data_IF_527012284330
#
_entry.id   IF_527012284330
#
_cell.length_a   1.000
_cell.length_b   1.000
_cell.length_c   1.000
_cell.angle_alpha   90.00
_cell.angle_beta   90.00
_cell.angle_gamma   90.00
#
_symmetry.space_group_name_H-M   'P 1'
#
loop_
_entity.id
_entity.type
_entity.pdbx_description
1 polymer ?
#
# COMPACT_ATOMS: atom_id res chain seq x y z
N UNK A 1 -16.91 -42.16 -19.83
CA UNK A 1 -16.38 -40.83 -19.96
C UNK A 1 -16.44 -39.48 -20.02
N UNK A 2 -16.12 -38.76 -18.30
CA UNK A 2 -16.69 -37.93 -17.85
C UNK A 2 -15.17 -36.82 -18.55
N UNK A 3 -15.69 -36.01 -19.78
CA UNK A 3 -15.23 -35.16 -20.36
C UNK A 3 -14.80 -33.91 -20.13
N UNK A 4 -14.30 -33.68 -19.14
CA UNK A 4 -13.72 -32.12 -18.43
C UNK A 4 -11.94 -32.13 -19.50
N UNK A 5 -12.03 -31.17 -19.78
CA UNK A 5 -10.73 -30.59 -20.41
C UNK A 5 -9.49 -29.90 -18.88
N UNK A 6 -8.43 -31.35 -19.22
CA UNK A 6 -7.74 -30.85 -18.14
C UNK A 6 -7.14 -29.39 -18.25
N UNK A 7 -6.81 -28.84 -17.23
CA UNK A 7 -6.33 -27.40 -17.21
C UNK A 7 -4.71 -27.80 -17.02
N UNK A 8 -4.00 -27.36 -18.03
CA UNK A 8 -2.29 -27.68 -17.77
C UNK A 8 -1.64 -27.13 -16.50
N UNK A 9 -1.20 -28.02 -15.73
CA UNK A 9 -0.42 -27.79 -14.46
C UNK A 9 0.26 -26.57 -14.58
N UNK A 10 1.04 -25.78 -15.35
CA UNK A 10 1.41 -24.74 -16.06
C UNK A 10 0.49 -23.13 -16.28
N UNK A 11 -0.47 -23.71 -16.69
CA UNK A 11 -1.38 -22.67 -16.36
C UNK A 11 -1.85 -21.36 -15.55
N UNK A 12 -1.20 -20.29 -15.70
CA UNK A 12 -1.23 -19.10 -14.56
C UNK A 12 -2.46 -19.33 -13.93
N UNK A 13 -2.98 -18.92 -12.96
CA UNK A 13 -4.35 -18.44 -11.90
C UNK A 13 -4.67 -16.81 -12.31
N UNK A 14 -5.76 -16.84 -12.93
CA UNK A 14 -6.21 -15.68 -13.68
C UNK A 14 -7.04 -15.28 -12.64
N UNK A 15 -7.25 -13.82 -11.94
CA UNK A 15 -8.09 -13.73 -10.95
C UNK A 15 -9.54 -13.03 -11.02
N UNK A 16 -10.44 -13.19 -10.58
CA UNK A 16 -12.00 -13.58 -10.80
C UNK A 16 -12.30 -15.07 -11.74
N UNK A 17 -11.27 -15.71 -12.15
CA UNK A 17 -11.75 -16.95 -12.97
C UNK A 17 -12.32 -18.21 -11.97
N UNK A 18 -13.10 -18.94 -12.13
CA UNK A 18 -13.88 -19.85 -11.54
C UNK A 18 -13.31 -21.25 -12.31
N UNK A 19 -12.23 -22.24 -11.54
CA UNK A 19 -11.91 -22.89 -11.93
C UNK A 19 -12.61 -24.40 -11.51
N UNK A 20 -12.90 -25.50 -11.66
CA UNK A 20 -13.59 -26.81 -11.55
C UNK A 20 -12.77 -27.82 -10.67
N UNK A 21 -12.83 -28.55 -9.43
CA UNK A 21 -11.91 -29.51 -9.35
C UNK A 21 -12.72 -30.86 -8.93
N UNK A 22 -11.99 -31.99 -9.89
CA UNK A 22 -12.91 -32.80 -9.75
C UNK A 22 -12.19 -34.15 -8.52
N UNK A 23 -12.64 -34.71 -7.59
CA UNK A 23 -11.78 -35.88 -6.95
C UNK A 23 -12.01 -37.16 -7.75
N UNK A 24 -10.79 -38.06 -7.63
CA UNK A 24 -10.86 -39.28 -8.21
C UNK A 24 -10.06 -40.19 -7.00
N UNK A 25 -10.73 -41.18 -6.65
CA UNK A 25 -10.73 -42.11 -5.64
C UNK A 25 -10.78 -43.91 -6.61
N UNK A 26 -9.49 -44.33 -6.56
CA UNK A 26 -9.22 -45.30 -7.63
C UNK A 26 -9.36 -45.13 -9.27
N UNK A 27 -10.62 -45.36 -9.77
CA UNK A 27 -10.73 -45.48 -10.68
C UNK A 27 -12.03 -44.47 -10.90
N UNK A 28 -12.82 -44.12 -9.63
CA UNK A 28 -13.97 -43.31 -10.04
C UNK A 28 -13.40 -41.52 -9.24
N UNK A 29 -13.77 -41.25 -10.79
CA UNK A 29 -14.04 -39.52 -10.83
C UNK A 29 -15.71 -38.90 -9.95
N UNK A 30 -14.88 -38.10 -9.74
CA UNK A 30 -16.47 -37.44 -9.27
C UNK A 30 -17.61 -36.67 -10.02
N UNK A 31 -18.88 -37.07 -10.14
CA UNK A 31 -19.50 -36.86 -11.09
C UNK A 31 -20.08 -34.91 -10.92
N UNK A 32 -20.02 -34.54 -9.58
CA UNK A 32 -19.64 -33.03 -9.65
C UNK A 32 -18.51 -32.25 -9.05
N UNK A 33 -17.97 -31.35 -9.37
CA UNK A 33 -16.76 -30.35 -9.62
C UNK A 33 -16.90 -29.17 -8.53
N UNK A 34 -16.35 -28.95 -7.80
CA UNK A 34 -16.23 -28.14 -7.40
C UNK A 34 -15.54 -26.61 -7.81
N UNK A 35 -16.45 -25.31 -7.77
CA UNK A 35 -16.39 -24.37 -8.39
C UNK A 35 -15.41 -23.83 -7.25
N UNK A 36 -14.30 -23.05 -8.01
CA UNK A 36 -12.88 -22.52 -6.74
C UNK A 36 -12.59 -21.41 -7.61
N UNK A 37 -13.32 -20.13 -7.07
CA UNK A 37 -12.92 -18.52 -7.86
C UNK A 37 -11.85 -18.37 -7.37
N UNK A 38 -11.00 -17.67 -7.72
CA UNK A 38 -9.50 -17.21 -7.61
C UNK A 38 -9.29 -16.15 -7.28
N UNK A 39 -9.58 -15.45 -5.94
CA UNK A 39 -9.34 -13.96 -5.43
C UNK A 39 -7.83 -13.81 -4.98
N UNK A 40 -7.18 -13.29 -6.23
CA UNK A 40 -6.00 -12.39 -6.55
C UNK A 40 -6.33 -11.34 -5.74
N UNK A 41 -6.51 -11.37 -4.85
CA UNK A 41 -6.56 -10.11 -4.13
C UNK A 41 -5.55 -9.26 -3.22
N UNK A 42 -4.68 -8.62 -3.66
CA UNK A 42 -3.49 -8.20 -2.90
C UNK A 42 -3.90 -7.71 -2.00
N UNK A 43 -4.14 -8.53 -0.75
CA UNK A 43 -4.72 -7.66 0.14
C UNK A 43 -3.64 -7.42 1.17
N UNK A 44 -2.23 -7.01 0.93
CA UNK A 44 -0.95 -6.27 1.80
C UNK A 44 -0.67 -5.24 1.06
N UNK A 45 -1.26 -3.80 1.54
CA UNK A 45 -0.77 -2.46 0.67
C UNK A 45 0.84 -2.90 1.17
N UNK A 46 1.57 -2.68 0.52
CA UNK A 46 3.19 -2.03 0.90
C UNK A 46 2.88 -0.55 -0.12
N UNK A 47 3.38 0.36 1.46
CA UNK A 47 3.58 1.67 0.68
C UNK A 47 4.85 1.75 0.20
N UNK A 48 4.54 1.53 -1.56
CA UNK A 48 5.45 1.86 -3.22
C UNK A 48 6.09 2.86 -2.22
N UNK A 49 7.81 2.73 -2.00
CA UNK A 49 8.22 3.98 -1.98
C UNK A 49 8.21 4.60 -3.27
N UNK A 50 7.76 5.97 -3.44
CA UNK A 50 7.97 6.37 -4.39
C UNK A 50 9.38 6.57 -5.58
N UNK A 51 9.26 5.79 -6.60
CA UNK A 51 10.73 6.42 -7.54
C UNK A 51 11.15 7.76 -6.95
N UNK A 52 12.15 7.46 -6.18
CA UNK A 52 13.27 8.82 -5.59
C UNK A 52 13.04 10.13 -6.24
N UNK A 53 12.67 10.20 -7.64
CA UNK A 53 12.36 11.68 -8.48
C UNK A 53 11.18 11.88 -8.25
N UNK A 54 9.80 10.91 -7.82
CA UNK A 54 8.72 11.61 -7.93
C UNK A 54 8.07 12.09 -6.53
N UNK A 55 8.97 11.64 -5.51
CA UNK A 55 8.82 12.39 -4.47
C UNK A 55 9.71 12.03 -3.42
N UNK A 56 10.39 13.45 -2.81
CA UNK A 56 11.42 13.37 -1.83
C UNK A 56 10.66 14.92 -0.44
N UNK A 57 11.59 14.54 0.17
CA UNK A 57 11.39 15.48 1.18
C UNK A 57 13.04 15.82 2.00
N UNK A 58 12.93 17.03 2.86
CA UNK A 58 14.83 17.35 3.05
C UNK A 58 14.22 19.27 4.38
N UNK A 59 15.06 18.46 5.37
CA UNK A 59 15.95 17.88 5.37
C UNK A 59 15.46 16.78 6.25
N UNK A 60 15.86 15.52 6.44
CA UNK A 60 16.13 14.48 7.73
C UNK A 60 17.36 14.56 7.83
N UNK A 61 18.13 14.70 9.40
CA UNK A 61 17.29 15.05 10.35
C UNK A 61 16.29 16.56 10.29
N UNK A 62 15.58 17.16 10.85
CA UNK A 62 14.46 18.25 10.50
C UNK A 62 14.80 19.00 11.51
N UNK A 63 15.14 20.31 11.88
CA UNK A 63 15.03 21.48 12.74
C UNK A 63 13.75 22.12 12.84
N UNK A 64 13.60 23.36 11.67
CA UNK A 64 12.16 24.09 12.13
C UNK A 64 11.34 23.47 11.14
N UNK A 65 11.80 23.01 9.64
CA UNK A 65 10.79 23.12 9.05
C UNK A 65 10.99 22.36 7.48
N UNK A 66 10.22 21.38 7.31
CA UNK A 66 10.25 19.76 6.54
C UNK A 66 9.98 20.54 5.01
N UNK A 67 10.29 20.29 4.07
CA UNK A 67 10.30 20.67 2.74
C UNK A 67 9.67 19.68 1.62
N UNK A 68 8.85 19.45 0.86
CA UNK A 68 8.35 18.57 0.41
C UNK A 68 7.97 18.60 -1.18
N UNK A 69 9.31 17.62 -1.80
CA UNK A 69 8.75 17.87 -3.26
C UNK A 69 8.50 16.92 -3.83
N UNK A 70 7.48 17.21 -4.30
CA UNK A 70 6.81 15.81 -5.09
C UNK A 70 5.78 16.53 -6.37
N UNK A 71 5.58 15.67 -7.81
CA UNK A 71 5.31 15.87 -8.72
C UNK A 71 3.93 16.33 -9.09
N UNK A 72 3.25 15.15 -8.05
CA UNK A 72 1.46 15.04 -7.06
C UNK A 72 1.40 16.12 -5.93
N UNK A 73 0.01 16.86 -6.34
CA UNK A 73 -0.19 17.58 -5.01
C UNK A 73 0.07 16.42 -3.74
N UNK A 74 0.35 16.92 -2.90
CA UNK A 74 0.37 16.20 -1.17
C UNK A 74 -0.83 16.88 -1.09
N UNK A 75 -1.90 16.59 -0.37
CA UNK A 75 -3.17 17.44 -0.31
C UNK A 75 -3.72 17.30 1.41
N UNK A 76 -2.84 16.51 2.02
CA UNK A 76 -2.65 15.85 3.48
C UNK A 76 -1.65 15.70 4.04
N UNK A 77 -1.07 15.94 5.04
CA UNK A 77 0.31 15.45 6.23
C UNK A 77 -0.41 15.26 7.60
N UNK A 78 0.18 14.17 7.86
CA UNK A 78 -0.32 13.75 9.02
C UNK A 78 1.12 13.41 10.21
N UNK A 79 1.20 14.07 11.08
CA UNK A 79 2.42 13.87 12.29
C UNK A 79 2.15 13.07 13.50
N UNK A 80 2.68 12.08 13.52
CA UNK A 80 2.30 10.99 14.67
C UNK A 80 3.84 10.73 15.59
N UNK A 81 3.77 11.06 16.77
CA UNK A 81 4.76 10.42 17.81
C UNK A 81 4.73 9.03 17.25
N UNK A 82 5.93 8.85 18.29
CA UNK A 82 5.89 7.28 18.00
C UNK A 82 5.64 6.18 18.50
N UNK A 83 4.44 6.71 19.81
CA UNK A 83 3.33 5.66 20.36
C UNK A 83 1.98 5.64 19.23
N UNK A 84 2.32 6.39 18.29
CA UNK A 84 0.97 6.30 16.96
C UNK A 84 -0.24 7.60 17.49
N UNK A 85 0.40 8.44 18.53
CA UNK A 85 -0.38 9.68 18.96
C UNK A 85 -0.24 10.75 17.18
N UNK A 86 -1.34 11.28 17.58
CA UNK A 86 -1.55 12.47 16.06
C UNK A 86 -0.67 13.83 16.77
N UNK A 87 0.12 14.25 16.50
CA UNK A 87 0.56 15.07 17.28
C UNK A 87 0.45 16.32 16.01
N UNK A 88 0.33 16.12 15.18
CA UNK A 88 0.07 17.50 13.86
C UNK A 88 -1.01 17.11 12.78
N UNK A 89 -1.48 17.57 11.99
CA UNK A 89 -2.44 17.81 10.86
C UNK A 89 -2.29 18.87 10.19
N UNK A 90 -2.18 18.99 8.79
CA UNK A 90 -2.26 19.44 7.37
C UNK A 90 -3.01 19.34 6.05
N UNK A 91 -4.21 19.92 6.27
CA UNK A 91 -4.89 19.49 4.98
C UNK A 91 -5.07 20.83 4.01
N UNK A 92 -4.43 21.04 2.74
CA UNK A 92 -4.61 21.96 1.26
C UNK A 92 -4.85 21.51 0.35
N UNK A 93 -4.79 22.30 -1.00
CA UNK A 93 -4.98 22.01 -2.13
C UNK A 93 -3.45 21.78 -2.99
N UNK A 94 -2.67 21.78 -2.17
CA UNK A 94 -1.20 21.65 -2.31
C UNK A 94 0.35 21.53 -1.13
N UNK A 95 0.15 20.69 -0.37
CA UNK A 95 1.51 21.21 0.65
C UNK A 95 2.81 21.12 0.17
N UNK A 96 3.37 21.85 0.64
CA UNK A 96 4.97 22.05 0.09
C UNK A 96 6.09 21.99 1.30
N UNK A 97 5.76 22.80 2.63
CA UNK A 97 6.26 23.13 3.75
C UNK A 97 5.16 22.86 4.83
N UNK A 98 6.18 22.00 5.90
CA UNK A 98 5.36 21.79 7.15
C UNK A 98 6.49 22.63 8.23
N UNK A 99 6.17 23.21 9.30
CA UNK A 99 6.23 23.80 10.59
C UNK A 99 6.14 22.60 11.35
N UNK A 100 8.04 22.16 11.53
CA UNK A 100 7.71 21.61 12.89
C UNK A 100 8.17 21.63 14.08
N UNK A 101 8.42 23.32 14.36
CA UNK A 101 8.98 23.75 15.55
C UNK A 101 8.61 23.84 16.45
N UNK A 102 6.80 23.59 16.72
CA UNK A 102 6.35 23.09 17.81
C UNK A 102 6.52 22.09 18.23
N UNK A 103 7.01 21.23 17.80
CA UNK A 103 7.58 19.76 18.07
C UNK A 103 8.58 19.48 18.94
N UNK A 104 8.58 18.43 19.97
CA UNK A 104 10.05 18.21 20.82
C UNK A 104 10.84 17.58 19.71
N UNK A 105 11.98 17.55 20.37
CA UNK A 105 13.17 16.11 19.78
C UNK A 105 13.06 14.83 20.04
N UNK A 106 12.91 14.29 18.71
CA UNK A 106 12.55 12.94 18.88
C UNK A 106 12.33 12.53 17.43
N UNK A 107 11.97 10.81 17.66
CA UNK A 107 11.71 10.55 16.21
C UNK A 107 10.24 10.46 15.78
N UNK A 108 9.83 10.47 14.65
CA UNK A 108 7.98 10.91 14.37
C UNK A 108 8.06 10.33 12.68
N UNK A 109 6.60 9.80 12.76
CA UNK A 109 6.16 9.24 11.28
C UNK A 109 5.34 10.35 10.43
N UNK A 110 5.37 10.59 9.80
CA UNK A 110 4.82 11.20 8.62
C UNK A 110 4.31 11.00 7.68
N UNK A 111 2.68 10.83 7.60
CA UNK A 111 2.09 10.11 6.60
C UNK A 111 1.84 11.64 5.80
N UNK A 112 2.11 11.11 4.53
CA UNK A 112 1.56 12.25 3.22
C UNK A 112 0.49 11.36 2.33
N UNK A 113 -0.70 12.49 2.10
CA UNK A 113 -1.83 11.71 1.08
C UNK A 113 -1.90 12.67 -0.12
N UNK A 114 -1.83 12.16 -1.07
CA UNK A 114 -1.74 12.77 -2.36
C UNK A 114 -3.32 12.89 -3.24
N UNK A 115 -3.30 13.92 -4.03
CA UNK A 115 -4.92 14.01 -4.62
C UNK A 115 -5.71 12.75 -4.92
N UNK A 116 -4.75 11.66 -5.58
CA UNK A 116 -5.19 10.41 -5.93
C UNK A 116 -5.71 9.45 -4.66
N UNK A 117 -5.56 10.18 -4.21
CA UNK A 117 -5.76 9.59 -2.16
C UNK A 117 -4.39 7.97 -2.19
N UNK A 118 -3.43 7.86 -2.93
CA UNK A 118 -2.05 7.11 -2.27
C UNK A 118 -1.35 7.96 -1.22
N UNK A 119 -1.16 6.78 -0.15
CA UNK A 119 -0.32 7.27 1.06
C UNK A 119 1.10 6.49 1.18
N UNK A 120 1.42 7.97 2.10
CA UNK A 120 3.05 6.96 2.04
C UNK A 120 4.23 7.40 3.21
N UNK A 121 3.97 6.55 3.85
CA UNK A 121 4.81 7.16 5.54
C UNK A 121 5.66 6.64 5.61
N UNK A 122 6.67 7.84 6.05
CA UNK A 122 8.00 7.71 6.39
C UNK A 122 8.48 8.41 7.66
N UNK A 123 9.81 6.95 8.17
CA UNK A 123 10.48 8.02 9.64
C UNK A 123 11.54 9.87 9.44
N UNK A 124 10.91 10.35 9.93
CA UNK A 124 11.62 11.75 10.37
C UNK A 124 11.78 11.61 11.94
N UNK A 125 13.58 12.55 11.51
CA UNK A 125 13.91 12.73 13.01
C UNK A 125 14.07 14.48 13.04
N UNK A 126 13.44 14.64 14.44
CA UNK A 126 13.68 15.94 14.82
C UNK A 126 14.29 16.51 15.56
N UNK A 127 15.72 17.10 15.11
CA UNK A 127 16.36 17.85 16.17
C UNK A 127 16.34 19.27 16.41
#
# INVERSE_FOLDING_TARGET
MTGGNLLPSTMPLVNGTTYYASQVVGACESTTRLAVTVNSSSYLSTNEVPNDKDFNFYPNPVNDVLHINSKMNVVKVRIYAVDGQLVQSKEEKRITLINMNKLIYGNYFVEFTFENGKKIQNKIIKK
#
